data_IF_531807704827
#
_entry.id   IF_531807704827
#
_cell.length_a   1.000
_cell.length_b   1.000
_cell.length_c   1.000
_cell.angle_alpha   90.00
_cell.angle_beta   90.00
_cell.angle_gamma   90.00
#
_symmetry.space_group_name_H-M   'P 1'
#
loop_
_entity.id
_entity.type
_entity.pdbx_description
1 polymer ?
#
# COMPACT_ATOMS: atom_id res chain seq x y z
N UNK A 1 -6.50 15.17 -1.26
CA UNK A 1 -7.50 13.89 -2.06
C UNK A 1 -7.24 12.90 -0.86
N UNK A 2 -8.30 11.83 -0.56
CA UNK A 2 -8.52 11.05 0.36
C UNK A 2 -8.32 9.93 -0.06
N UNK A 3 -7.67 8.68 0.21
CA UNK A 3 -6.91 7.90 -0.16
C UNK A 3 -8.47 6.50 -0.39
N UNK A 4 -9.49 6.66 0.43
CA UNK A 4 -10.45 6.12 0.24
C UNK A 4 -11.89 6.56 -0.69
N UNK A 5 -11.48 7.79 -1.41
CA UNK A 5 -12.22 8.41 -2.56
C UNK A 5 -11.52 8.23 -3.98
N UNK A 6 -10.66 7.48 -4.14
CA UNK A 6 -9.74 7.05 -5.17
C UNK A 6 -10.61 5.42 -5.65
N UNK A 7 -10.53 5.52 -6.40
CA UNK A 7 -11.51 4.45 -7.45
C UNK A 7 -10.21 3.40 -7.94
N UNK A 8 -9.96 2.40 -6.68
CA UNK A 8 -8.90 1.32 -6.32
C UNK A 8 -8.98 0.09 -7.76
N UNK A 9 -10.80 -0.15 -7.58
CA UNK A 9 -11.39 -1.44 -7.81
C UNK A 9 -10.61 -1.72 -9.82
N UNK A 10 -10.15 -2.88 -10.09
CA UNK A 10 -9.92 -2.99 -11.53
C UNK A 10 -8.66 -2.23 -11.85
N UNK A 11 -8.01 -1.67 -10.88
CA UNK A 11 -6.58 -0.61 -11.34
C UNK A 11 -5.52 -2.04 -10.99
N UNK A 12 -4.69 -1.92 -12.22
CA UNK A 12 -3.50 -2.76 -12.45
C UNK A 12 -2.10 -2.71 -11.72
N UNK A 13 -1.91 -3.38 -10.91
CA UNK A 13 -0.27 -3.04 -10.02
C UNK A 13 0.51 -4.16 -11.39
N UNK A 14 0.86 -3.25 -11.72
CA UNK A 14 2.48 -3.39 -12.90
C UNK A 14 3.65 -3.86 -12.13
N UNK A 15 3.85 -3.18 -10.72
CA UNK A 15 4.90 -3.39 -10.03
C UNK A 15 4.79 -2.65 -8.97
N UNK A 16 5.53 -3.33 -7.47
CA UNK A 16 5.89 -2.20 -6.65
C UNK A 16 7.53 -2.70 -5.91
N UNK A 17 7.85 -0.95 -5.58
CA UNK A 17 9.25 -1.00 -5.03
C UNK A 17 9.05 -0.98 -3.61
N UNK A 18 10.09 -1.43 -2.91
CA UNK A 18 10.65 -1.39 -1.64
C UNK A 18 12.00 -0.38 -1.16
N UNK A 19 11.85 0.83 -0.95
CA UNK A 19 13.12 1.40 -1.15
C UNK A 19 13.26 1.77 0.15
N UNK A 20 14.75 1.01 0.86
CA UNK A 20 15.12 1.44 2.60
C UNK A 20 16.86 2.08 2.15
N UNK A 21 16.62 2.80 0.94
CA UNK A 21 17.77 3.56 0.76
C UNK A 21 18.45 4.42 2.06
N UNK A 22 17.47 4.72 2.11
CA UNK A 22 17.55 6.10 3.62
C UNK A 22 16.91 4.75 4.72
N UNK A 23 17.37 3.73 5.30
CA UNK A 23 16.93 3.20 6.74
C UNK A 23 16.85 4.02 7.91
N UNK A 24 15.50 3.82 8.66
CA UNK A 24 15.39 4.82 9.64
C UNK A 24 15.02 6.48 9.82
N UNK A 25 15.26 6.34 8.22
CA UNK A 25 14.91 8.05 7.61
C UNK A 25 13.32 8.08 6.94
N UNK A 26 13.51 7.58 6.05
CA UNK A 26 12.43 7.47 5.25
C UNK A 26 12.18 6.10 4.00
N UNK A 27 11.35 5.21 4.81
CA UNK A 27 11.27 3.95 4.01
C UNK A 27 9.82 3.92 3.22
N UNK A 28 10.20 3.72 1.70
CA UNK A 28 8.95 3.65 0.84
C UNK A 28 8.35 2.44 0.76
N UNK A 29 7.45 2.46 0.02
CA UNK A 29 7.00 1.29 -0.55
C UNK A 29 5.75 2.10 -1.68
N UNK A 30 6.56 1.79 -2.98
CA UNK A 30 6.01 2.48 -3.87
C UNK A 30 5.02 1.48 -4.94
N UNK A 31 3.51 1.91 -5.37
CA UNK A 31 3.11 0.83 -6.16
C UNK A 31 3.27 1.54 -7.71
N UNK A 32 3.68 1.12 -9.04
CA UNK A 32 3.40 1.67 -10.53
C UNK A 32 2.01 0.61 -10.78
N UNK A 33 1.48 1.68 -10.45
CA UNK A 33 -0.11 1.00 -11.52
C UNK A 33 -0.79 1.73 -13.01
N UNK A 34 -1.55 0.73 -13.31
CA UNK A 34 -1.93 1.55 -14.59
C UNK A 34 -3.82 1.27 -14.48
N UNK A 35 -4.40 2.07 -15.00
CA UNK A 35 -6.19 1.93 -15.34
C UNK A 35 -6.30 1.86 -16.40
N UNK A 36 -7.68 1.19 -16.24
CA UNK A 36 -8.09 0.50 -17.73
C UNK A 36 -8.23 1.38 -19.05
N UNK A 37 -7.74 2.59 -18.82
CA UNK A 37 -7.50 3.49 -20.25
C UNK A 37 -6.00 3.50 -20.52
N UNK A 38 -5.17 2.67 -19.72
CA UNK A 38 -3.83 2.49 -20.13
C UNK A 38 -3.02 3.79 -19.39
N UNK A 39 -3.69 4.67 -18.49
CA UNK A 39 -2.99 5.65 -17.98
C UNK A 39 -2.04 5.23 -17.01
N UNK A 40 -1.10 5.47 -16.13
CA UNK A 40 0.23 5.52 -15.72
C UNK A 40 -0.09 5.84 -14.34
N UNK A 41 -0.07 5.75 -13.07
CA UNK A 41 -0.27 5.81 -11.73
C UNK A 41 1.11 5.39 -10.84
N UNK A 42 1.28 6.64 -10.15
CA UNK A 42 2.15 6.07 -9.09
C UNK A 42 1.40 6.44 -7.63
N UNK A 43 1.54 5.31 -6.84
CA UNK A 43 0.91 5.29 -5.28
C UNK A 43 2.36 5.22 -4.63
N UNK A 44 2.82 6.26 -3.40
CA UNK A 44 3.77 5.88 -3.04
C UNK A 44 3.60 6.13 -1.52
N UNK A 45 3.59 5.18 -0.72
CA UNK A 45 3.76 5.31 0.79
C UNK A 45 4.65 5.28 1.21
N UNK A 46 4.96 7.13 1.84
CA UNK A 46 6.34 7.06 2.72
C UNK A 46 5.93 7.11 4.26
N UNK A 47 7.43 6.71 5.08
CA UNK A 47 7.34 6.84 6.67
C UNK A 47 6.82 5.76 6.48
N UNK A 48 7.00 4.88 5.97
CA UNK A 48 6.81 3.46 6.31
C UNK A 48 7.28 2.38 7.65
N UNK A 49 6.53 2.34 8.76
CA UNK A 49 6.93 1.35 9.46
C UNK A 49 7.02 0.22 10.04
N UNK A 50 6.03 -0.44 9.29
CA UNK A 50 5.85 -1.75 9.32
C UNK A 50 5.02 -2.14 7.86
N UNK A 51 5.47 -3.42 7.44
CA UNK A 51 4.65 -3.90 6.35
C UNK A 51 3.90 -5.38 6.47
N UNK A 52 3.01 -5.99 6.28
CA UNK A 52 2.91 -7.50 5.93
C UNK A 52 2.33 -7.87 4.54
N UNK A 53 2.80 -8.63 3.92
CA UNK A 53 2.23 -8.62 3.02
C UNK A 53 2.80 -10.07 2.70
N UNK A 54 1.35 -10.63 2.51
CA UNK A 54 1.25 -11.95 1.88
C UNK A 54 1.16 -12.27 0.11
N UNK A 55 1.67 -12.38 -0.44
CA UNK A 55 2.44 -12.26 -1.74
C UNK A 55 1.73 -14.08 -2.24
N UNK A 56 0.83 -14.43 -3.29
CA UNK A 56 0.52 -15.23 -3.60
C UNK A 56 1.23 -15.20 -5.41
N UNK A 57 1.31 -15.54 -6.06
CA UNK A 57 2.50 -16.06 -7.89
C UNK A 57 1.34 -17.49 -8.43
N UNK A 58 0.20 -16.87 -8.33
CA UNK A 58 -0.35 -18.00 -9.29
C UNK A 58 -0.65 -17.31 -10.63
N UNK A 59 -0.84 -18.67 -11.77
CA UNK A 59 -0.63 -18.67 -13.41
C UNK A 59 -1.87 -17.52 -13.43
N UNK A 60 -1.54 -16.76 -14.08
CA UNK A 60 -2.65 -15.97 -14.42
C UNK A 60 -2.55 -16.33 -16.17
N UNK A 61 -3.46 -15.82 -16.96
CA UNK A 61 -3.45 -16.24 -18.54
C UNK A 61 -2.69 -15.29 -19.17
N UNK A 62 -1.97 -15.39 -20.44
CA UNK A 62 -0.70 -14.63 -20.83
C UNK A 62 -1.10 -13.17 -20.67
N UNK A 63 -2.20 -12.66 -20.73
CA UNK A 63 -2.63 -11.32 -20.92
C UNK A 63 -3.32 -10.97 -19.90
N UNK A 64 -2.93 -11.49 -18.58
CA UNK A 64 -4.13 -11.01 -17.40
C UNK A 64 -3.09 -10.24 -17.11
N UNK A 65 -3.53 -9.29 -16.02
CA UNK A 65 -3.11 -8.47 -14.97
C UNK A 65 -3.13 -8.79 -13.28
N UNK A 66 -2.58 -8.50 -12.40
CA UNK A 66 -2.62 -8.25 -11.52
C UNK A 66 -3.44 -7.19 -10.77
N UNK A 67 -4.74 -6.98 -10.60
CA UNK A 67 -5.87 -5.76 -10.46
C UNK A 67 -6.21 -5.90 -9.12
N UNK A 68 -6.50 -4.68 -8.57
CA UNK A 68 -6.86 -4.50 -7.24
C UNK A 68 -8.55 -4.93 -7.59
N UNK A 69 -8.49 -5.25 -6.35
CA UNK A 69 -10.15 -6.24 -5.79
C UNK A 69 -10.43 -5.10 -5.09
N UNK A 70 -9.96 -4.56 -3.71
CA UNK A 70 -10.02 -3.32 -3.07
C UNK A 70 -9.12 -2.73 -2.50
N UNK A 71 -9.14 -1.73 -1.81
CA UNK A 71 -8.16 -0.70 -1.23
C UNK A 71 -8.71 0.35 -0.30
N UNK A 72 -7.84 0.01 1.30
CA UNK A 72 -8.65 0.98 2.56
C UNK A 72 -7.47 1.80 3.35
N UNK A 73 -7.94 2.71 3.42
CA UNK A 73 -7.05 3.04 5.01
C UNK A 73 -8.32 3.75 6.03
N UNK A 74 -7.39 3.23 7.36
CA UNK A 74 -7.97 3.58 8.63
C UNK A 74 -7.10 4.77 9.27
N UNK A 75 -7.51 5.05 10.48
CA UNK A 75 -6.76 5.81 10.97
C UNK A 75 -6.03 5.56 12.34
N UNK A 76 -5.32 6.42 13.53
CA UNK A 76 -4.53 5.25 14.12
C UNK A 76 -5.51 4.67 14.94
N UNK A 77 -6.75 4.47 15.47
CA UNK A 77 -7.54 3.32 16.33
C UNK A 77 -7.64 1.89 15.59
N UNK A 78 -7.08 1.75 14.18
CA UNK A 78 -7.01 0.47 13.80
C UNK A 78 -6.22 -0.67 14.54
N UNK A 79 -6.55 -1.49 14.36
CA UNK A 79 -5.83 -2.59 15.46
C UNK A 79 -4.45 -2.94 15.28
N UNK A 80 -4.09 -2.39 13.87
CA UNK A 80 -2.87 -3.69 13.40
C UNK A 80 -2.16 -2.12 14.06
N UNK A 81 -2.46 -0.77 14.08
CA UNK A 81 -1.74 0.19 14.40
C UNK A 81 -1.43 0.42 15.83
N UNK A 82 -2.48 -0.08 16.64
CA UNK A 82 -2.44 0.08 17.78
C UNK A 82 -1.85 -1.08 18.49
N UNK A 83 -1.70 -2.21 17.80
CA UNK A 83 -0.61 -3.62 18.02
C UNK A 83 1.24 -3.22 18.01
N UNK A 84 0.85 -2.21 17.20
CA UNK A 84 2.74 -1.65 16.50
C UNK A 84 2.47 -1.01 17.39
N UNK A 85 1.99 0.05 18.02
CA UNK A 85 2.66 0.79 19.24
C UNK A 85 3.30 0.15 20.00
N UNK A 86 1.74 -0.74 20.85
CA UNK A 86 2.21 -1.36 21.82
C UNK A 86 3.33 -2.00 22.13
N UNK A 87 3.44 -3.30 20.48
CA UNK A 87 4.59 -3.57 20.39
C UNK A 87 6.00 -3.17 20.65
N UNK A 88 6.07 -1.51 20.22
CA UNK A 88 7.32 -0.62 20.51
C UNK A 88 7.11 0.00 22.06
N UNK A 89 6.13 -0.81 22.85
CA UNK A 89 6.43 0.22 24.52
C UNK A 89 6.31 1.76 24.23
N UNK A 90 4.91 1.98 23.49
CA UNK A 90 4.87 3.56 23.00
C UNK A 90 5.94 4.48 23.12
N UNK A 91 6.65 3.76 22.25
CA UNK A 91 8.01 4.46 21.92
C UNK A 91 7.77 5.76 20.76
N UNK A 92 6.90 4.89 20.11
CA UNK A 92 6.46 5.96 18.47
C UNK A 92 5.08 6.40 18.75
N UNK A 93 4.57 6.22 19.90
CA UNK A 93 3.24 6.66 20.25
C UNK A 93 2.84 8.80 19.50
N UNK A 94 3.87 8.95 19.86
CA UNK A 94 3.68 10.85 19.11
C UNK A 94 3.90 10.38 17.57
N UNK A 95 4.07 9.32 17.06
CA UNK A 95 3.97 9.45 15.44
C UNK A 95 2.85 9.13 14.96
N UNK A 96 1.99 10.05 14.04
CA UNK A 96 0.74 9.75 13.46
C UNK A 96 0.78 8.76 12.46
N UNK A 97 0.58 7.58 12.72
CA UNK A 97 0.52 6.24 12.00
C UNK A 97 -0.56 6.54 10.85
N UNK A 98 -0.84 5.80 9.81
CA UNK A 98 -1.86 5.32 9.45
C UNK A 98 -2.39 3.67 8.83
N UNK A 99 -3.11 3.02 8.83
CA UNK A 99 -2.99 1.89 8.72
C UNK A 99 -3.58 1.69 6.85
N UNK A 100 -3.52 1.29 6.08
CA UNK A 100 -3.14 0.69 4.21
C UNK A 100 -3.66 -0.86 3.83
N UNK A 101 -4.31 -0.98 3.52
CA UNK A 101 -4.96 -2.26 3.02
C UNK A 101 -5.05 -2.15 1.50
N UNK A 102 -4.68 -3.14 0.60
CA UNK A 102 -4.29 -3.08 -0.60
C UNK A 102 -4.99 -5.07 -0.63
N UNK A 103 -5.79 -5.52 -1.72
CA UNK A 103 -6.10 -6.59 -1.28
C UNK A 103 -6.40 -7.12 -3.17
N UNK A 104 -5.76 -7.81 -3.82
CA UNK A 104 -5.85 -8.24 -5.18
C UNK A 104 -6.96 -9.36 -5.51
N UNK A 105 -7.27 -9.08 -6.95
CA UNK A 105 -8.40 -10.19 -7.08
C UNK A 105 -7.77 -11.83 -7.64
N UNK A 106 -6.80 -11.11 -8.81
CA UNK A 106 -6.69 -12.75 -9.27
C UNK A 106 -5.81 -13.74 -8.44
N UNK A 107 -4.84 -13.05 -7.58
CA UNK A 107 -4.23 -14.32 -6.68
C UNK A 107 -4.35 -13.90 -5.52
N UNK A 108 -5.74 -13.04 -4.78
CA UNK A 108 -5.58 -13.08 -3.46
C UNK A 108 -4.31 -12.44 -2.55
N UNK A 109 -3.59 -11.51 -3.07
CA UNK A 109 -2.17 -11.09 -2.51
C UNK A 109 -3.13 -10.14 -1.52
N UNK A 110 -2.44 -9.88 -0.38
CA UNK A 110 -3.09 -8.70 0.42
C UNK A 110 -1.80 -7.76 0.72
N UNK A 111 -1.32 -6.53 0.96
CA UNK A 111 -0.89 -5.87 1.37
C UNK A 111 -1.55 -5.11 2.57
N UNK A 112 -0.93 -5.03 3.99
CA UNK A 112 -0.83 -4.35 5.16
C UNK A 112 0.28 -3.64 5.54
N UNK A 113 -0.31 -2.12 5.57
CA UNK A 113 1.16 -1.09 5.15
C UNK A 113 0.85 0.07 6.51
N UNK A 114 1.80 0.19 7.84
CA UNK A 114 1.23 1.28 8.65
C UNK A 114 2.03 2.10 8.25
N UNK A 115 1.72 3.32 7.33
CA UNK A 115 2.34 4.73 7.26
C UNK A 115 2.40 5.75 7.71
N UNK A 116 2.98 7.03 7.26
CA UNK A 116 2.62 8.19 7.83
C UNK A 116 1.65 8.73 7.06
N UNK A 117 2.00 8.36 5.42
CA UNK A 117 1.15 8.82 4.97
C UNK A 117 1.53 8.66 3.17
N UNK A 118 0.92 9.04 2.09
CA UNK A 118 0.57 8.55 0.86
C UNK A 118 0.76 9.71 -0.19
N UNK A 119 1.21 9.42 -1.19
CA UNK A 119 1.09 9.81 -2.14
C UNK A 119 0.72 9.12 -3.69
N UNK A 120 -0.17 9.98 -4.25
CA UNK A 120 -0.47 9.86 -5.87
C UNK A 120 -0.91 10.37 -6.45
N UNK A 121 -0.47 9.69 -7.67
CA UNK A 121 0.01 10.75 -8.99
C UNK A 121 -0.66 10.02 -10.12
N UNK A 122 -0.53 10.96 -11.05
CA UNK A 122 -0.86 10.39 -12.54
C UNK A 122 0.58 10.54 -12.97
N UNK A 123 0.64 9.52 -14.02
CA UNK A 123 2.17 10.07 -14.83
C UNK A 123 2.18 10.50 -16.04
N UNK A 124 2.70 10.79 -16.65
CA UNK A 124 2.48 11.47 -18.05
C UNK A 124 3.31 10.74 -18.89
#
# INVERSE_FOLDING_TARGET
MEFNDIEWHDVAIDKYVIDRTNPGNEDTLQFFLSDWYGRKMKLVFWGVYQSNMRLNFAVIPAEGKETIYCAHQEGRENEFVQNFYKSTNGFYDHVPLNYYEIETNSTGSKFQIIAKGFTYEVLQ
#
